data_IF_090420267442
#
_entry.id   IF_090420267442
#
_cell.length_a   1.000
_cell.length_b   1.000
_cell.length_c   1.000
_cell.angle_alpha   90.00
_cell.angle_beta   90.00
_cell.angle_gamma   90.00
#
_symmetry.space_group_name_H-M   'P 1'
#
loop_
_entity.id
_entity.type
_entity.pdbx_description
1 polymer ?
#
# COMPACT_ATOMS: atom_id res chain seq x y z
N UNK A 1 5.22 81.50 -20.94
CA UNK A 1 3.95 80.93 -20.67
C UNK A 1 4.41 79.98 -22.25
N UNK A 2 3.88 78.21 -21.34
CA UNK A 2 3.34 77.39 -21.84
C UNK A 2 4.18 76.55 -22.69
N UNK A 3 5.12 75.85 -21.83
CA UNK A 3 5.58 74.24 -22.27
C UNK A 3 5.56 73.26 -20.95
N UNK A 4 3.92 73.45 -21.42
CA UNK A 4 3.24 72.50 -19.74
C UNK A 4 3.67 70.36 -20.37
N UNK A 5 4.48 70.09 -19.36
CA UNK A 5 4.24 68.40 -18.40
C UNK A 5 3.70 67.51 -19.66
N UNK A 6 4.90 66.80 -20.70
CA UNK A 6 5.26 65.78 -21.43
C UNK A 6 5.40 64.71 -21.21
N UNK A 7 6.24 64.73 -20.12
CA UNK A 7 7.22 63.00 -19.57
C UNK A 7 7.37 63.06 -18.16
N UNK A 8 6.42 62.91 -17.75
CA UNK A 8 5.63 61.93 -16.28
C UNK A 8 5.15 60.82 -16.66
N UNK A 9 5.16 60.10 -17.83
CA UNK A 9 4.54 59.02 -18.16
C UNK A 9 5.24 57.86 -17.98
N UNK A 10 6.30 57.37 -17.24
CA UNK A 10 7.14 56.28 -17.62
C UNK A 10 7.38 55.73 -16.31
N UNK A 11 7.22 56.11 -14.72
CA UNK A 11 7.42 55.55 -13.72
C UNK A 11 5.89 54.53 -13.21
N UNK A 12 5.83 53.54 -14.20
CA UNK A 12 5.01 52.77 -13.16
C UNK A 12 5.79 51.47 -13.57
N UNK A 13 6.98 51.64 -12.40
CA UNK A 13 7.35 50.22 -11.73
C UNK A 13 6.32 49.06 -11.18
N UNK A 14 5.99 48.34 -12.47
CA UNK A 14 5.15 47.14 -12.28
C UNK A 14 5.90 46.31 -10.93
N UNK A 15 5.70 46.62 -9.96
CA UNK A 15 5.82 45.94 -8.45
C UNK A 15 5.90 44.36 -8.79
N UNK A 16 7.14 43.73 -8.94
CA UNK A 16 6.87 41.95 -9.32
C UNK A 16 6.35 41.18 -8.57
N UNK A 17 6.63 42.15 -6.93
CA UNK A 17 6.21 41.08 -5.83
C UNK A 17 4.98 40.99 -5.70
N UNK A 18 3.89 42.06 -6.12
CA UNK A 18 2.54 41.84 -5.71
C UNK A 18 1.46 40.91 -6.80
N UNK A 19 2.18 41.00 -7.97
CA UNK A 19 1.70 39.91 -9.08
C UNK A 19 2.21 38.24 -8.59
N UNK A 20 3.79 38.37 -7.83
CA UNK A 20 3.92 36.55 -7.22
C UNK A 20 2.90 36.10 -6.39
N UNK A 21 2.65 37.45 -5.40
CA UNK A 21 1.70 36.78 -4.55
C UNK A 21 0.48 36.28 -4.68
N UNK A 22 0.06 37.24 -5.82
CA UNK A 22 -1.52 37.05 -6.34
C UNK A 22 -0.81 35.83 -7.37
N UNK A 23 -0.20 35.36 -8.06
CA UNK A 23 -0.06 33.88 -8.44
C UNK A 23 0.17 33.05 -7.59
N UNK A 24 0.97 33.11 -6.64
CA UNK A 24 1.04 31.97 -5.22
C UNK A 24 -0.78 31.67 -4.88
N UNK A 25 -1.40 32.74 -4.67
CA UNK A 25 -2.64 32.40 -4.15
C UNK A 25 -3.55 31.73 -4.74
N UNK A 26 -3.61 31.97 -6.15
CA UNK A 26 -4.19 31.32 -7.30
C UNK A 26 -3.39 30.06 -7.69
N UNK A 27 -2.44 29.62 -7.60
CA UNK A 27 -1.92 28.44 -6.99
C UNK A 27 -2.49 27.72 -6.15
N UNK A 28 -2.47 27.87 -4.89
CA UNK A 28 -3.00 27.41 -3.99
C UNK A 28 -4.52 26.92 -3.82
N UNK A 29 -5.39 27.75 -4.72
CA UNK A 29 -6.07 27.65 -4.93
C UNK A 29 -6.78 26.34 -5.92
N UNK A 30 -5.97 26.78 -7.13
CA UNK A 30 -5.82 25.62 -8.16
C UNK A 30 -5.65 23.79 -7.18
N UNK A 31 -4.24 24.03 -6.55
CA UNK A 31 -3.80 22.55 -5.97
C UNK A 31 -4.64 22.47 -5.03
N UNK A 32 -5.41 22.96 -3.92
CA UNK A 32 -6.69 22.66 -2.82
C UNK A 32 -7.80 21.97 -3.63
N UNK A 33 -8.20 22.39 -5.09
CA UNK A 33 -8.91 21.96 -5.75
C UNK A 33 -8.21 20.57 -7.26
N UNK A 34 -7.29 20.39 -6.79
CA UNK A 34 -6.53 19.20 -7.81
C UNK A 34 -6.25 18.67 -6.78
N UNK A 35 -5.66 18.59 -5.35
CA UNK A 35 -5.80 17.78 -4.16
C UNK A 35 -7.27 16.99 -3.56
N UNK A 36 -8.53 18.25 -3.87
CA UNK A 36 -9.67 17.38 -3.86
C UNK A 36 -9.99 16.39 -4.48
N UNK A 37 -9.51 16.46 -6.17
CA UNK A 37 -10.25 15.90 -7.11
C UNK A 37 -9.10 14.46 -6.89
N UNK A 38 -7.94 14.89 -6.52
CA UNK A 38 -7.08 13.15 -6.43
C UNK A 38 -7.38 12.60 -5.06
N UNK A 39 -7.68 13.20 -4.03
CA UNK A 39 -8.30 12.59 -2.49
C UNK A 39 -9.84 11.69 -3.32
N UNK A 40 -10.30 12.60 -3.94
CA UNK A 40 -12.20 11.58 -4.36
C UNK A 40 -11.22 10.42 -5.16
N UNK A 41 -10.23 10.26 -6.28
CA UNK A 41 -10.10 9.56 -6.78
C UNK A 41 -9.24 8.35 -6.04
N UNK A 42 -8.49 8.76 -5.31
CA UNK A 42 -8.00 7.83 -3.95
C UNK A 42 -8.00 7.50 -3.62
N UNK A 43 -9.66 8.22 -2.82
CA UNK A 43 -10.56 7.28 -1.88
C UNK A 43 -11.05 6.17 -3.06
N UNK A 44 -11.54 6.32 -4.16
CA UNK A 44 -12.32 5.35 -4.84
C UNK A 44 -11.25 4.22 -5.49
N UNK A 45 -10.18 4.75 -5.40
CA UNK A 45 -8.80 3.55 -5.68
C UNK A 45 -8.24 2.67 -5.00
N UNK A 46 -8.80 3.03 -3.49
CA UNK A 46 -8.67 2.44 -2.70
C UNK A 46 -9.88 1.37 -2.06
N UNK A 47 -11.07 1.97 -2.62
CA UNK A 47 -12.06 0.99 -2.20
C UNK A 47 -12.08 -0.29 -3.85
N UNK A 48 -11.44 0.14 -4.99
CA UNK A 48 -11.13 -1.14 -6.05
C UNK A 48 -10.21 -2.00 -5.15
N UNK A 49 -9.10 -1.88 -4.55
CA UNK A 49 -8.24 -2.00 -4.18
C UNK A 49 -8.68 -3.26 -3.29
N UNK A 50 -9.26 -2.53 -2.36
CA UNK A 50 -10.30 -3.26 -1.01
C UNK A 50 -10.99 -4.39 -1.90
N UNK A 51 -11.57 -3.83 -2.83
CA UNK A 51 -12.53 -5.37 -3.42
C UNK A 51 -12.16 -6.08 -4.37
N UNK A 52 -10.60 -5.83 -4.66
CA UNK A 52 -9.63 -6.59 -5.45
C UNK A 52 -9.07 -7.62 -4.58
N UNK A 53 -8.63 -7.21 -3.26
CA UNK A 53 -8.21 -7.60 -2.19
C UNK A 53 -9.38 -8.83 -1.75
N UNK A 54 -10.56 -8.21 -1.74
CA UNK A 54 -11.58 -8.97 -1.14
C UNK A 54 -11.74 -9.92 -2.29
N UNK A 55 -11.65 -10.07 -3.07
CA UNK A 55 -11.68 -11.29 -4.69
C UNK A 55 -10.66 -12.34 -4.29
N UNK A 56 -9.53 -11.73 -4.09
CA UNK A 56 -8.66 -12.46 -4.09
C UNK A 56 -8.16 -13.60 -2.42
N UNK A 57 -8.85 -12.67 -1.86
CA UNK A 57 -8.78 -13.44 -0.59
C UNK A 57 -8.83 -14.97 -0.61
N UNK A 58 -9.84 -15.49 -0.74
CA UNK A 58 -9.97 -17.29 -0.92
C UNK A 58 -9.42 -17.65 -1.60
N UNK A 59 -8.96 -17.62 -2.77
CA UNK A 59 -7.49 -18.52 -3.27
C UNK A 59 -6.21 -18.18 -2.96
N UNK A 60 -6.07 -16.48 -1.91
CA UNK A 60 -4.55 -16.36 -1.38
C UNK A 60 -4.57 -17.27 0.20
N UNK A 61 -5.74 -17.20 0.86
CA UNK A 61 -5.88 -18.83 2.09
C UNK A 61 -5.86 -19.25 1.68
N UNK A 62 -6.02 -20.06 0.44
CA UNK A 62 -6.34 -22.01 -0.15
C UNK A 62 -4.92 -22.17 -0.23
N UNK A 63 -3.96 -20.69 -1.06
CA UNK A 63 -2.40 -21.17 -1.25
C UNK A 63 -1.56 -20.98 -0.05
N UNK A 64 -1.73 -20.18 0.79
CA UNK A 64 -1.10 -20.13 1.63
C UNK A 64 -1.01 -21.53 2.84
N UNK A 65 -2.77 -21.76 2.97
CA UNK A 65 -2.82 -23.25 3.80
C UNK A 65 -2.08 -23.91 2.97
N UNK A 66 -2.16 -24.45 2.09
CA UNK A 66 -1.39 -25.56 1.14
C UNK A 66 -0.19 -25.40 1.09
N UNK A 67 0.58 -24.47 1.16
CA UNK A 67 1.91 -24.29 1.51
C UNK A 67 2.29 -24.71 2.78
N UNK A 68 2.02 -24.00 3.91
CA UNK A 68 2.01 -23.83 5.31
C UNK A 68 2.09 -25.35 5.70
N UNK A 69 0.96 -25.91 5.11
CA UNK A 69 -0.04 -27.28 5.36
C UNK A 69 1.07 -28.22 4.72
N UNK A 70 1.92 -28.67 3.31
CA UNK A 70 2.81 -29.35 2.84
C UNK A 70 3.95 -28.77 3.55
N UNK A 71 4.44 -27.77 4.09
CA UNK A 71 5.49 -27.83 4.59
C UNK A 71 5.87 -28.38 5.67
N UNK A 72 4.67 -28.40 6.69
CA UNK A 72 3.93 -29.29 7.62
C UNK A 72 4.27 -30.92 7.68
N UNK A 73 3.98 -31.37 6.49
CA UNK A 73 4.01 -32.95 6.44
C UNK A 73 5.41 -33.45 6.13
N UNK A 74 6.14 -32.17 5.19
CA UNK A 74 7.31 -32.68 4.66
C UNK A 74 8.69 -32.95 6.03
N UNK A 75 8.06 -31.66 6.63
CA UNK A 75 8.90 -31.64 8.00
C UNK A 75 8.29 -32.94 8.60
N UNK A 76 6.99 -33.43 8.64
CA UNK A 76 6.42 -34.42 9.59
C UNK A 76 7.71 -36.03 9.19
N UNK A 77 7.40 -35.78 7.91
CA UNK A 77 8.08 -37.42 7.05
C UNK A 77 9.80 -37.33 7.39
N UNK A 78 10.13 -36.26 7.27
CA UNK A 78 11.47 -35.77 7.92
C UNK A 78 11.83 -36.58 9.22
N UNK A 79 10.89 -35.39 10.22
CA UNK A 79 10.98 -36.01 11.36
C UNK A 79 10.89 -37.51 11.63
N UNK A 80 9.83 -38.27 11.33
CA UNK A 80 9.59 -39.54 11.26
C UNK A 80 10.62 -40.83 10.44
N UNK A 81 11.39 -40.57 9.80
CA UNK A 81 12.39 -40.91 9.24
C UNK A 81 13.81 -40.61 9.96
N UNK A 82 13.74 -39.51 10.52
CA UNK A 82 14.99 -39.55 11.76
C UNK A 82 15.06 -40.60 12.88
N UNK A 83 13.31 -40.66 13.13
CA UNK A 83 13.06 -41.37 14.12
C UNK A 83 13.12 -42.77 14.34
N UNK A 84 13.09 -43.14 12.77
CA UNK A 84 13.41 -44.73 12.26
C UNK A 84 14.74 -44.96 12.24
N UNK A 85 15.82 -43.82 12.60
CA UNK A 85 16.88 -44.02 12.12
C UNK A 85 17.75 -44.12 10.90
N UNK A 86 17.42 -43.05 9.87
CA UNK A 86 17.78 -42.23 8.56
C UNK A 86 18.65 -41.97 9.08
N UNK A 87 19.68 -42.08 7.77
CA UNK A 87 21.14 -41.70 8.38
C UNK A 87 20.55 -40.02 7.76
N UNK A 88 21.31 -38.60 8.59
CA UNK A 88 20.92 -37.54 7.97
C UNK A 88 21.73 -37.18 6.60
N UNK A 89 21.02 -36.10 5.82
CA UNK A 89 21.58 -36.20 4.74
C UNK A 89 22.18 -34.50 4.35
N UNK A 90 23.24 -34.13 3.79
CA UNK A 90 23.87 -33.19 3.62
C UNK A 90 23.69 -31.45 4.36
N UNK A 91 21.96 -31.78 3.27
CA UNK A 91 21.53 -30.55 3.44
C UNK A 91 20.21 -30.18 4.00
N UNK A 92 20.02 -31.26 4.59
CA UNK A 92 18.69 -31.21 5.70
C UNK A 92 18.48 -30.55 6.62
N UNK A 93 19.50 -30.23 7.28
CA UNK A 93 19.46 -28.51 8.32
C UNK A 93 18.58 -27.66 7.10
N UNK A 94 19.43 -26.85 6.33
CA UNK A 94 18.77 -26.25 5.46
C UNK A 94 17.39 -26.09 5.21
N UNK A 95 17.06 -27.35 4.56
CA UNK A 95 15.51 -27.57 4.18
C UNK A 95 15.02 -27.32 5.35
N UNK A 96 15.00 -28.30 6.68
CA UNK A 96 14.37 -27.90 7.98
C UNK A 96 14.08 -26.39 8.45
N UNK A 97 15.06 -25.72 8.02
CA UNK A 97 15.24 -24.70 8.03
C UNK A 97 14.34 -23.71 7.36
N UNK A 98 14.46 -23.53 5.65
CA UNK A 98 13.38 -23.57 4.91
C UNK A 98 12.14 -23.21 5.07
N UNK A 99 11.75 -24.87 5.78
CA UNK A 99 10.69 -25.16 5.63
C UNK A 99 9.44 -24.27 6.67
N UNK A 100 10.88 -24.03 8.24
CA UNK A 100 10.09 -23.34 9.13
C UNK A 100 9.81 -22.15 8.56
N UNK A 101 10.40 -21.41 8.24
CA UNK A 101 10.48 -19.87 7.48
C UNK A 101 9.17 -19.71 6.61
N UNK A 102 9.32 -20.52 5.52
CA UNK A 102 8.36 -21.12 4.67
C UNK A 102 6.71 -20.86 5.36
N UNK A 103 6.65 -21.83 6.78
CA UNK A 103 5.57 -21.56 7.55
C UNK A 103 5.57 -20.43 8.13
N UNK A 104 5.99 -19.58 8.48
CA UNK A 104 5.80 -18.63 9.08
C UNK A 104 5.66 -17.04 8.34
N UNK A 105 6.52 -17.80 7.27
CA UNK A 105 5.57 -16.91 6.04
C UNK A 105 4.79 -16.54 5.70
N UNK A 106 3.96 -17.80 5.27
CA UNK A 106 2.96 -18.52 5.13
C UNK A 106 2.03 -17.46 5.96
N UNK A 107 1.75 -17.47 7.15
CA UNK A 107 0.97 -17.21 8.24
C UNK A 107 1.01 -15.67 8.29
N UNK A 108 2.60 -15.28 8.07
CA UNK A 108 2.52 -14.00 8.29
C UNK A 108 2.36 -13.08 7.12
N UNK A 109 1.77 -13.56 5.80
CA UNK A 109 1.06 -13.32 4.53
C UNK A 109 -0.09 -13.14 4.68
N UNK A 110 -0.46 -14.29 5.33
CA UNK A 110 -2.46 -14.39 5.53
C UNK A 110 -2.78 -13.26 6.64
N UNK A 111 -2.06 -12.85 7.81
CA UNK A 111 -1.69 -12.41 8.91
C UNK A 111 -2.53 -10.83 8.52
N UNK A 112 -1.19 -10.82 7.82
CA UNK A 112 -0.59 -9.16 6.94
C UNK A 112 -2.10 -8.70 5.81
N UNK A 113 -2.49 -9.88 5.29
CA UNK A 113 -3.76 -9.96 4.54
C UNK A 113 -4.74 -9.37 5.15
N UNK A 114 -4.99 -10.02 6.13
CA UNK A 114 -6.24 -9.58 6.64
C UNK A 114 -6.20 -8.14 7.62
N UNK A 115 -4.78 -8.21 8.35
CA UNK A 115 -4.94 -6.45 8.80
C UNK A 115 -5.01 -5.52 7.56
N UNK A 116 -4.67 -5.68 6.43
CA UNK A 116 -4.50 -4.94 5.25
C UNK A 116 -6.17 -4.86 5.19
N UNK A 117 -6.98 -5.71 4.58
CA UNK A 117 -8.18 -5.71 4.63
C UNK A 117 -9.13 -5.10 5.61
N UNK A 118 -9.29 -5.09 7.15
CA UNK A 118 -9.27 -4.06 7.91
C UNK A 118 -9.07 -3.06 8.04
N UNK A 119 -7.93 -2.53 7.42
CA UNK A 119 -7.35 -1.29 7.54
C UNK A 119 -7.71 -0.58 6.14
N UNK A 120 -8.50 -1.01 5.48
CA UNK A 120 -9.15 -0.86 4.00
C UNK A 120 -10.59 -0.44 4.15
N UNK A 121 -10.79 -1.44 5.13
CA UNK A 121 -12.31 -1.56 5.56
C UNK A 121 -13.46 -0.10 5.08
N UNK A 122 -14.11 0.02 4.62
CA UNK A 122 -15.47 1.15 4.72
C UNK A 122 -16.13 1.77 5.67
N UNK A 123 -16.41 2.30 6.60
CA UNK A 123 -16.73 2.69 7.74
C UNK A 123 -18.15 2.27 7.72
N UNK A 124 -18.58 1.14 8.35
CA UNK A 124 -19.77 0.51 8.50
C UNK A 124 -19.87 -1.19 7.66
N UNK A 125 -18.47 -2.09 7.25
CA UNK A 125 -18.05 -2.82 6.36
C UNK A 125 -17.82 -3.66 7.34
N UNK A 126 -17.34 -3.40 8.71
CA UNK A 126 -16.65 -4.36 9.98
C UNK A 126 -17.80 -5.67 9.89
N UNK A 127 -19.03 -5.62 9.93
CA UNK A 127 -19.60 -6.69 10.40
C UNK A 127 -20.01 -8.18 9.13
N UNK A 128 -19.20 -7.86 8.14
CA UNK A 128 -19.40 -8.42 6.76
C UNK A 128 -18.71 -9.57 6.11
N UNK A 129 -17.22 -8.51 6.52
CA UNK A 129 -15.72 -9.56 6.64
C UNK A 129 -15.62 -10.32 7.48
N UNK A 130 -16.31 -10.93 8.75
CA UNK A 130 -16.10 -11.33 9.72
C UNK A 130 -16.54 -12.72 9.77
N UNK A 131 -17.78 -12.83 9.02
CA UNK A 131 -18.76 -14.02 9.04
C UNK A 131 -18.38 -15.06 8.24
#
# INVERSE_FOLDING_TARGET
>A
MDALSTNKLNTTEKNPNSKQSILITIMRRVFSVVYKTLHKILKTCLFFLFLFLLLIRKPVIILTEFIAGGSLLVLFIFFTGYVAGSAPFEHQTAMVIGYIVLIFLSLAINWGYDTLLLRLAPPGSDLMLFR
#
